data_IF_182547969091
#
_entry.id   IF_182547969091
#
_cell.length_a   1.000
_cell.length_b   1.000
_cell.length_c   1.000
_cell.angle_alpha   90.00
_cell.angle_beta   90.00
_cell.angle_gamma   90.00
#
_symmetry.space_group_name_H-M   'P 1'
#
loop_
_entity.id
_entity.type
_entity.pdbx_description
1 polymer ?
#
# COMPACT_ATOMS: atom_id res chain seq x y z
N UNK A 1 16.09 22.00 -3.72
CA UNK A 1 16.71 21.22 -4.86
C UNK A 1 15.88 20.31 -5.03
N UNK A 2 15.16 20.13 -6.97
CA UNK A 2 15.05 18.69 -6.85
C UNK A 2 15.83 17.55 -7.49
N UNK A 3 16.54 16.67 -6.19
CA UNK A 3 17.13 15.75 -6.43
C UNK A 3 16.91 14.60 -7.50
N UNK A 4 18.54 14.02 -8.46
CA UNK A 4 17.96 12.86 -9.23
C UNK A 4 16.90 11.97 -8.83
N UNK A 5 17.15 11.55 -7.27
CA UNK A 5 16.11 10.39 -6.70
C UNK A 5 15.20 10.96 -6.30
N UNK A 6 14.37 12.17 -6.37
CA UNK A 6 12.87 12.62 -6.25
C UNK A 6 12.59 11.98 -8.15
N UNK A 7 12.43 12.57 -8.83
CA UNK A 7 12.60 12.66 -10.24
C UNK A 7 12.61 10.83 -10.39
N UNK A 8 13.58 10.31 -9.93
CA UNK A 8 13.14 8.50 -10.39
C UNK A 8 12.36 8.19 -9.28
N UNK A 9 12.34 8.59 -8.41
CA UNK A 9 11.19 7.93 -7.43
C UNK A 9 9.85 8.12 -7.72
N UNK A 10 9.33 9.35 -8.11
CA UNK A 10 8.22 9.73 -8.70
C UNK A 10 7.97 8.92 -10.29
N UNK A 11 9.23 8.44 -11.16
CA UNK A 11 8.49 7.59 -12.42
C UNK A 11 8.48 6.36 -11.53
N UNK A 12 9.14 6.13 -10.95
CA UNK A 12 8.76 4.31 -10.15
C UNK A 12 7.58 4.44 -9.81
N UNK A 13 6.89 5.55 -9.36
CA UNK A 13 5.43 5.48 -8.91
C UNK A 13 4.34 5.81 -9.79
N UNK A 14 4.72 6.87 -11.12
CA UNK A 14 3.97 6.42 -12.30
C UNK A 14 4.16 5.25 -12.64
N UNK A 15 5.27 4.34 -13.09
CA UNK A 15 5.24 2.67 -13.60
C UNK A 15 4.56 1.75 -12.79
N UNK A 16 4.26 2.26 -11.43
CA UNK A 16 3.40 1.76 -9.88
C UNK A 16 2.32 1.31 -10.18
N UNK A 17 1.98 3.01 -10.52
CA UNK A 17 0.15 3.48 -11.18
C UNK A 17 -0.14 2.74 -12.52
N UNK A 18 0.60 2.35 -13.24
CA UNK A 18 -0.11 2.12 -14.65
C UNK A 18 -0.18 0.69 -14.05
N UNK A 19 0.91 -0.13 -13.73
CA UNK A 19 0.77 -1.49 -13.14
C UNK A 19 -0.29 -2.18 -12.27
N UNK A 20 -0.47 -0.92 -11.38
CA UNK A 20 -2.06 -1.28 -10.75
C UNK A 20 -2.88 -0.81 -11.54
N UNK A 21 -3.09 0.35 -12.45
CA UNK A 21 -3.99 0.10 -13.54
C UNK A 21 -4.09 -1.81 -14.34
N UNK A 22 -3.32 -1.99 -14.80
CA UNK A 22 -2.75 -3.56 -15.70
C UNK A 22 -3.97 -4.18 -14.71
N UNK A 23 -3.33 -4.28 -13.09
CA UNK A 23 -4.05 -5.01 -12.09
C UNK A 23 -5.25 -5.77 -12.00
N UNK A 24 -5.96 -4.25 -11.69
CA UNK A 24 -7.52 -3.83 -12.15
C UNK A 24 -8.10 -4.31 -13.38
N UNK A 25 -7.88 -5.11 -14.35
CA UNK A 25 -8.63 -5.42 -15.81
C UNK A 25 -8.09 -7.32 -15.61
N UNK A 26 -7.06 -7.58 -14.25
CA UNK A 26 -7.15 -9.14 -14.88
C UNK A 26 -8.24 -10.04 -14.23
N UNK A 27 -8.93 -11.21 -14.75
CA UNK A 27 -9.73 -11.86 -14.82
C UNK A 27 -9.51 -12.88 -13.29
N UNK A 28 -8.66 -13.27 -12.91
CA UNK A 28 -8.17 -13.90 -11.95
C UNK A 28 -7.81 -13.28 -10.88
N UNK A 29 -8.55 -13.41 -9.44
CA UNK A 29 -7.57 -13.08 -8.00
C UNK A 29 -6.06 -12.90 -8.56
N UNK A 30 -5.21 -14.67 -8.80
CA UNK A 30 -3.90 -14.45 -8.98
C UNK A 30 -3.70 -13.66 -9.37
N UNK A 31 -4.05 -13.29 -10.77
CA UNK A 31 -3.46 -12.28 -11.87
C UNK A 31 -3.68 -10.85 -11.33
N UNK A 32 -4.15 -10.72 -10.57
CA UNK A 32 -4.97 -9.04 -9.44
C UNK A 32 -3.52 -9.15 -8.65
N UNK A 33 -3.39 -9.82 -7.77
CA UNK A 33 -2.06 -10.20 -6.52
C UNK A 33 -0.65 -10.56 -7.40
N UNK A 34 -0.70 -11.08 -8.46
CA UNK A 34 0.75 -11.00 -9.07
C UNK A 34 1.05 -9.69 -9.90
N UNK A 35 0.13 -8.73 -10.17
CA UNK A 35 0.09 -7.92 -10.84
C UNK A 35 0.52 -6.32 -9.82
N UNK A 36 -0.47 -6.68 -8.81
CA UNK A 36 0.10 -5.86 -8.03
C UNK A 36 1.21 -6.31 -6.75
N UNK A 37 1.61 -7.42 -6.77
CA UNK A 37 3.03 -7.66 -6.30
C UNK A 37 4.13 -6.92 -6.99
N UNK A 38 3.67 -6.64 -8.67
CA UNK A 38 4.97 -6.36 -8.96
C UNK A 38 5.21 -4.71 -9.15
N UNK A 39 3.81 -4.04 -8.64
CA UNK A 39 3.26 -2.79 -8.65
C UNK A 39 4.24 -2.51 -7.43
N UNK A 40 3.95 -2.85 -6.58
CA UNK A 40 4.77 -2.58 -4.96
C UNK A 40 5.77 -3.14 -5.04
N UNK A 41 6.37 -3.66 -5.69
CA UNK A 41 7.89 -3.35 -5.47
C UNK A 41 8.46 -2.45 -6.21
N UNK A 42 7.80 -2.03 -7.30
CA UNK A 42 8.43 -0.25 -8.31
C UNK A 42 8.11 0.47 -7.21
N UNK A 43 6.66 0.69 -6.54
CA UNK A 43 6.59 1.43 -5.25
C UNK A 43 7.70 1.35 -4.49
N UNK A 44 7.93 0.45 -3.71
CA UNK A 44 8.82 0.11 -2.85
C UNK A 44 9.79 0.33 -3.14
N UNK A 45 10.76 0.00 -4.41
CA UNK A 45 11.80 0.62 -5.05
C UNK A 45 11.86 2.51 -5.18
N UNK A 46 10.98 2.94 -5.51
CA UNK A 46 10.56 4.12 -5.76
C UNK A 46 10.86 5.01 -4.23
N UNK A 47 9.90 4.65 -3.37
CA UNK A 47 9.37 4.99 -1.69
C UNK A 47 11.19 4.90 -1.16
N UNK A 48 12.13 3.77 -1.40
CA UNK A 48 13.83 3.54 -0.94
C UNK A 48 14.09 4.41 -1.64
N UNK A 49 14.34 5.17 -2.49
CA UNK A 49 14.74 6.13 -3.36
C UNK A 49 14.40 7.45 -2.31
N UNK A 50 13.13 7.92 -2.19
CA UNK A 50 13.18 8.60 -1.53
C UNK A 50 13.09 9.00 -0.17
N UNK A 51 14.08 7.79 0.37
CA UNK A 51 14.28 7.68 1.72
C UNK A 51 13.05 7.18 2.61
N UNK A 52 12.09 7.31 2.53
CA UNK A 52 10.73 6.56 3.19
C UNK A 52 10.83 5.22 3.46
N UNK A 53 11.53 4.57 4.35
CA UNK A 53 12.45 3.46 4.76
C UNK A 53 11.14 2.74 5.07
N UNK A 54 10.05 3.41 6.04
CA UNK A 54 8.77 2.50 6.46
C UNK A 54 7.93 2.17 5.81
N UNK A 55 7.77 3.46 4.73
CA UNK A 55 6.61 2.73 3.60
C UNK A 55 7.50 1.97 2.36
N UNK A 56 8.66 1.63 2.27
CA UNK A 56 9.44 0.74 1.44
C UNK A 56 9.46 -0.76 2.35
N UNK A 57 9.38 -1.00 3.41
CA UNK A 57 9.12 -1.88 4.49
C UNK A 57 7.83 -2.43 4.56
N UNK A 58 6.68 -1.29 4.24
CA UNK A 58 5.45 -1.94 4.18
C UNK A 58 4.75 -2.59 2.54
N UNK A 59 5.25 -1.58 1.53
CA UNK A 59 5.53 -2.39 0.30
C UNK A 59 6.02 -4.08 0.70
N UNK A 60 6.76 -4.30 0.58
CA UNK A 60 8.01 -5.72 0.94
C UNK A 60 6.62 -6.66 1.62
N UNK A 61 6.56 -6.06 2.91
CA UNK A 61 5.30 -6.74 3.61
C UNK A 61 4.00 -7.09 2.93
N UNK A 62 3.64 -6.17 2.08
CA UNK A 62 2.56 -6.68 1.18
C UNK A 62 2.44 -7.60 0.24
N UNK A 63 3.69 -7.39 -0.59
CA UNK A 63 4.28 -8.74 -1.35
C UNK A 63 4.10 -9.72 -0.96
N UNK A 64 4.76 -9.91 0.28
CA UNK A 64 4.37 -11.52 1.16
C UNK A 64 2.99 -11.91 1.43
N UNK A 65 2.36 -10.93 1.52
CA UNK A 65 0.88 -11.24 2.24
C UNK A 65 0.39 -12.21 0.98
N UNK A 66 0.62 -10.79 -0.66
CA UNK A 66 0.32 -10.77 -1.70
C UNK A 66 0.42 -12.53 -1.85
N UNK A 67 2.02 -13.05 -1.96
CA UNK A 67 2.41 -14.88 -2.03
C UNK A 67 1.45 -15.30 -1.05
N UNK A 68 1.29 -15.34 0.31
CA UNK A 68 0.28 -15.65 0.92
C UNK A 68 -1.21 -16.23 0.33
N UNK A 69 -1.90 -15.05 0.24
CA UNK A 69 -3.03 -14.81 -0.44
C UNK A 69 -3.02 -16.09 -2.09
N UNK A 70 -2.02 -15.70 -2.66
CA UNK A 70 -2.40 -16.72 -3.94
C UNK A 70 -2.10 -18.25 -3.79
N UNK A 71 -1.05 -18.72 -3.09
CA UNK A 71 -0.69 -19.97 -2.03
C UNK A 71 -2.14 -20.40 -1.25
N UNK A 72 -2.58 -19.16 -0.71
CA UNK A 72 -4.73 -20.07 -0.44
C UNK A 72 -3.45 -20.67 0.99
N UNK A 73 -3.20 -19.82 1.77
CA UNK A 73 -1.97 -20.62 2.67
C UNK A 73 -3.23 -19.99 4.15
N UNK A 74 -4.21 -20.47 4.79
CA UNK A 74 -5.51 -20.35 5.39
C UNK A 74 -4.33 -20.52 7.02
N UNK A 75 -3.82 -19.36 7.75
CA UNK A 75 -2.69 -19.79 8.87
C UNK A 75 -3.06 -18.09 9.63
N UNK A 76 -3.85 -18.26 10.84
CA UNK A 76 -3.89 -17.20 11.51
C UNK A 76 -2.38 -16.70 12.14
N UNK A 77 -1.72 -17.80 12.50
CA UNK A 77 -0.15 -17.59 12.93
C UNK A 77 0.58 -17.28 11.66
N UNK A 78 0.06 -17.38 10.31
CA UNK A 78 0.99 -16.66 9.68
C UNK A 78 0.60 -15.10 9.43
N UNK A 79 -1.26 -14.64 9.26
CA UNK A 79 -1.70 -13.55 9.32
C UNK A 79 -0.79 -12.40 10.64
N UNK A 80 -0.62 -12.68 11.33
CA UNK A 80 -0.13 -12.21 12.64
C UNK A 80 0.76 -12.34 12.81
N UNK A 81 2.08 -12.90 11.95
CA UNK A 81 3.46 -13.13 11.73
C UNK A 81 3.70 -11.87 10.73
N UNK A 82 2.62 -11.89 9.71
CA UNK A 82 3.03 -10.39 8.95
C UNK A 82 2.51 -9.59 9.31
N UNK A 83 1.01 -9.35 10.15
CA UNK A 83 1.30 -8.18 11.08
C UNK A 83 2.14 -7.26 11.84
N UNK A 84 2.89 -8.51 12.22
CA UNK A 84 3.69 -7.76 13.90
C UNK A 84 4.92 -7.61 12.50
N UNK A 85 5.25 -8.46 11.97
CA UNK A 85 6.74 -8.01 11.05
C UNK A 85 6.15 -6.60 10.56
N UNK A 86 5.34 -5.99 9.51
CA UNK A 86 5.00 -4.85 9.37
C UNK A 86 5.10 -3.85 10.19
N UNK A 87 4.35 -4.16 11.42
CA UNK A 87 4.57 -3.28 12.53
C UNK A 87 6.03 -2.88 12.95
N UNK A 88 6.85 -3.92 13.65
CA UNK A 88 8.08 -4.38 13.87
C UNK A 88 8.98 -3.37 13.34
N UNK A 89 9.38 -4.12 11.34
CA UNK A 89 9.99 -3.69 10.75
C UNK A 89 9.71 -2.45 10.31
N UNK A 90 8.45 -1.74 10.22
CA UNK A 90 8.06 -0.39 9.60
C UNK A 90 8.30 0.97 10.69
N UNK A 91 8.21 0.54 11.95
CA UNK A 91 8.91 1.14 13.11
C UNK A 91 10.18 1.38 13.49
N UNK A 92 10.96 0.12 13.60
CA UNK A 92 12.65 0.08 13.09
C UNK A 92 13.39 0.84 11.80
N UNK A 93 12.88 0.51 10.81
CA UNK A 93 13.03 0.86 9.69
C UNK A 93 12.50 2.73 9.83
N UNK A 94 11.62 3.21 10.50
CA UNK A 94 11.40 4.70 10.22
C UNK A 94 12.35 5.95 10.74
N UNK A 95 12.61 6.48 9.93
CA UNK A 95 13.70 7.67 9.69
C UNK A 95 13.13 9.01 9.57
N UNK A 96 11.45 9.10 9.75
CA UNK A 96 10.67 10.56 9.28
C UNK A 96 10.20 10.81 10.91
N UNK A 97 10.38 10.11 12.10
CA UNK A 97 9.21 10.47 12.56
C UNK A 97 8.18 10.47 12.90
N UNK A 98 7.19 11.21 13.50
CA UNK A 98 5.65 10.67 13.24
C UNK A 98 4.94 10.72 11.99
N UNK A 99 5.54 11.19 10.94
CA UNK A 99 5.30 11.00 9.79
C UNK A 99 5.44 9.08 8.95
N UNK A 100 6.36 9.12 9.42
CA UNK A 100 7.07 7.37 8.84
C UNK A 100 6.36 6.12 9.44
N UNK A 101 5.88 6.85 10.75
CA UNK A 101 4.63 5.69 11.49
C UNK A 101 3.03 5.47 10.43
N UNK A 102 2.96 6.92 9.05
CA UNK A 102 1.57 6.48 8.72
C UNK A 102 1.86 5.53 8.22
N UNK A 103 2.74 4.78 7.08
CA UNK A 103 2.24 3.44 6.36
C UNK A 103 1.93 2.59 7.47
N UNK A 104 3.21 2.39 8.65
CA UNK A 104 2.75 1.28 9.26
C UNK A 104 1.28 0.97 10.16
N UNK A 105 0.95 2.32 10.39
CA UNK A 105 -0.83 1.93 10.72
C UNK A 105 -1.37 1.97 9.61
N UNK A 106 -1.84 2.52 8.27
CA UNK A 106 -2.22 2.20 7.67
C UNK A 106 -1.99 0.91 7.03
N UNK A 107 -1.18 0.57 6.71
CA UNK A 107 -1.04 -1.64 6.68
C UNK A 107 -1.57 -1.96 7.63
N UNK A 108 -1.46 -1.85 8.98
CA UNK A 108 -1.86 -2.30 10.25
C UNK A 108 -3.44 -2.60 10.22
N UNK A 109 -3.95 -1.23 10.25
CA UNK A 109 -5.19 -1.40 9.94
C UNK A 109 -6.21 -2.25 8.71
N UNK A 110 -5.36 -1.87 7.66
CA UNK A 110 -6.10 -2.21 6.51
C UNK A 110 -6.15 -3.77 6.46
N UNK A 111 -4.51 -4.02 7.13
CA UNK A 111 -4.38 -5.91 6.90
C UNK A 111 -5.44 -6.59 8.15
N UNK A 112 -5.24 -6.31 9.39
CA UNK A 112 -6.45 -6.82 10.08
C UNK A 112 -7.80 -6.50 9.43
N UNK A 113 -8.47 -4.86 8.83
CA UNK A 113 -9.70 -5.01 8.25
C UNK A 113 -10.23 -6.66 7.29
N UNK A 114 -9.19 -6.70 6.19
CA UNK A 114 -8.88 -7.98 5.54
C UNK A 114 -9.13 -8.96 5.93
N UNK A 115 -8.92 -9.28 7.68
CA UNK A 115 -8.96 -10.67 7.60
C UNK A 115 -10.19 -10.49 8.73
N UNK A 116 -10.34 -9.93 9.13
CA UNK A 116 -11.63 -9.40 10.33
C UNK A 116 -12.85 -9.10 9.48
N UNK A 117 -12.85 -8.44 8.60
CA UNK A 117 -14.01 -8.18 7.88
C UNK A 117 -14.47 -8.88 6.58
N UNK A 118 -13.79 -9.69 5.97
CA UNK A 118 -13.77 -10.31 5.02
C UNK A 118 -14.82 -10.47 3.87
N UNK A 119 -15.81 -10.85 5.07
CA UNK A 119 -17.32 -10.70 4.07
C UNK A 119 -18.27 -9.51 4.36
N UNK A 120 -17.31 -8.33 4.58
CA UNK A 120 -18.27 -6.92 5.17
C UNK A 120 -16.91 -6.08 3.72
N UNK A 121 -17.72 -6.13 2.46
CA UNK A 121 -16.84 -6.01 1.70
C UNK A 121 -17.21 -3.89 2.05
N UNK A 122 -18.16 -3.34 2.95
CA UNK A 122 -18.00 -2.08 2.59
C UNK A 122 -16.76 -1.24 3.89
N UNK A 123 -16.90 -2.21 4.63
CA UNK A 123 -16.27 -2.26 6.11
C UNK A 123 -14.60 -2.08 5.59
N UNK A 124 -14.37 -3.32 4.64
CA UNK A 124 -13.07 -3.03 4.08
C UNK A 124 -12.49 -1.88 2.98
N UNK A 125 -13.42 -1.84 2.80
CA UNK A 125 -13.63 -0.57 1.55
C UNK A 125 -13.15 0.76 2.30
N UNK A 126 -13.77 1.13 3.36
CA UNK A 126 -13.46 2.25 3.92
C UNK A 126 -12.08 1.82 4.70
N UNK A 127 -11.48 1.03 5.24
CA UNK A 127 -10.20 0.53 5.79
C UNK A 127 -9.09 0.74 4.36
N UNK A 128 -9.38 0.83 3.04
CA UNK A 128 -8.85 0.94 2.52
C UNK A 128 -8.38 2.55 1.92
N UNK A 129 -9.87 3.17 1.70
CA UNK A 129 -10.07 4.55 2.08
C UNK A 129 -8.61 4.69 2.74
N UNK A 130 -9.06 4.85 4.06
CA UNK A 130 -8.54 5.79 5.05
C UNK A 130 -6.97 4.69 4.68
N UNK A 131 -6.66 3.68 4.49
CA UNK A 131 -5.19 3.35 4.63
C UNK A 131 -4.36 4.33 2.72
N UNK A 132 -5.23 4.27 2.40
CA UNK A 132 -5.00 5.23 1.05
C UNK A 132 -4.31 6.44 1.50
N UNK A 133 -5.36 7.34 2.24
CA UNK A 133 -5.18 8.22 2.53
C UNK A 133 -4.04 8.80 3.25
N UNK A 134 -4.31 8.05 4.08
CA UNK A 134 -2.50 7.59 5.40
C UNK A 134 -1.24 7.58 3.93
N UNK A 135 -1.17 7.05 3.33
CA UNK A 135 -0.45 6.64 2.62
C UNK A 135 -0.12 8.17 1.36
N UNK A 136 -1.25 8.77 1.07
CA UNK A 136 -1.22 10.35 0.44
C UNK A 136 -0.25 11.19 1.48
N UNK A 137 -1.00 11.34 2.32
CA UNK A 137 0.18 12.68 3.18
C UNK A 137 1.22 11.94 3.41
N UNK A 138 1.56 10.75 3.66
CA UNK A 138 3.13 10.15 3.50
C UNK A 138 3.68 10.51 2.32
N UNK A 139 3.58 10.28 1.43
CA UNK A 139 4.34 10.33 0.00
C UNK A 139 4.11 11.94 -0.31
N UNK A 140 3.37 12.51 0.07
CA UNK A 140 3.40 14.00 -0.26
C UNK A 140 5.11 14.31 0.74
N UNK A 141 4.97 14.37 2.31
CA UNK A 141 6.25 14.18 2.84
C UNK A 141 7.28 13.79 2.24
N UNK A 142 7.45 13.03 1.98
CA UNK A 142 8.67 12.17 1.11
C UNK A 142 8.83 12.85 -0.23
N UNK A 143 8.16 13.78 -1.25
CA UNK A 143 8.25 14.65 -2.05
C UNK A 143 7.93 13.52 -3.46
N UNK A 144 7.09 12.48 -3.01
CA UNK A 144 6.51 11.74 -4.48
C UNK A 144 5.16 11.99 -4.75
N UNK A 145 5.33 13.06 -5.13
CA UNK A 145 3.84 14.08 -5.94
C UNK A 145 3.05 12.93 -6.27
N UNK A 146 3.58 12.04 -7.46
CA UNK A 146 2.86 11.11 -8.17
C UNK A 146 2.11 10.19 -7.74
N UNK A 147 2.91 9.68 -6.73
CA UNK A 147 1.82 8.85 -5.76
C UNK A 147 1.42 9.57 -4.71
N UNK A 148 1.81 10.17 -4.52
CA UNK A 148 0.47 11.32 -3.44
C UNK A 148 -0.88 11.61 -4.70
N UNK A 149 -0.36 12.25 -5.75
CA UNK A 149 -1.97 12.09 -6.65
C UNK A 149 -2.22 11.05 -6.86
N UNK A 150 -1.32 10.18 -7.21
CA UNK A 150 -2.35 8.97 -7.72
C UNK A 150 -3.44 8.68 -6.53
N UNK A 151 -2.93 8.01 -5.66
CA UNK A 151 -3.48 8.01 -3.73
C UNK A 151 -4.92 8.78 -3.88
N UNK A 152 -4.80 9.92 -3.86
CA UNK A 152 -5.84 11.15 -3.48
C UNK A 152 -6.93 10.54 -4.62
N UNK A 153 -6.77 10.18 -5.90
CA UNK A 153 -7.73 10.53 -6.79
C UNK A 153 -8.49 8.81 -6.70
N UNK A 154 -7.43 7.67 -5.82
CA UNK A 154 -8.43 6.56 -5.64
C UNK A 154 -8.77 6.61 -4.09
N UNK A 155 -8.72 7.42 -3.94
CA UNK A 155 -8.99 7.50 -2.04
C UNK A 155 -10.64 8.59 -2.26
N UNK A 156 -10.82 9.34 -3.17
CA UNK A 156 -12.07 10.18 -3.74
C UNK A 156 -12.71 9.42 -4.75
N UNK A 157 -12.15 8.04 -5.41
CA UNK A 157 -13.37 7.09 -6.17
C UNK A 157 -13.48 6.49 -5.12
N UNK A 158 -12.92 6.40 -4.30
CA UNK A 158 -13.58 5.07 -2.95
C UNK A 158 -14.62 5.69 -2.21
N UNK A 159 -14.54 6.60 -1.84
CA UNK A 159 -15.60 7.32 -1.11
C UNK A 159 -16.54 7.47 -1.56
N UNK A 160 -15.99 7.91 -3.17
CA UNK A 160 -17.55 8.24 -3.98
C UNK A 160 -18.20 7.12 -4.06
N UNK A 161 -17.93 5.64 -4.52
CA UNK A 161 -18.25 4.56 -4.95
C UNK A 161 -19.10 3.80 -3.02
N UNK A 162 -18.41 4.24 -2.09
CA UNK A 162 -18.90 3.96 -0.51
C UNK A 162 -20.26 5.06 -0.48
N UNK A 163 -20.59 6.31 -1.08
CA UNK A 163 -21.72 7.07 -1.00
C UNK A 163 -22.68 6.28 -1.81
N UNK A 164 -22.56 6.29 -3.29
CA UNK A 164 -23.32 5.82 -4.26
C UNK A 164 -24.05 4.44 -3.65
N UNK A 165 -23.32 3.77 -3.20
CA UNK A 165 -24.19 2.29 -2.75
C UNK A 165 -24.55 1.93 -1.45
N UNK A 166 -25.49 3.10 -0.97
CA UNK A 166 -26.08 3.56 -0.40
C UNK A 166 -27.80 2.79 -0.75
#
# INVERSE_FOLDING_TARGET
MITIDIVIGNICSLLAMITDSISSSQKTTKGVLLVQSISQFIYGFGTLLLKGYSGAVQNAVSILRNFVAIKQIESKVLEWALVLMGVVLGVYFNNLGLIGYLPVVANFQYTLAIFKFKDNERAVKISFAICIGLFTVFNVAILNFVGACSNFVVTVATVIMLIKKK
#
